data_IF_653604748499
#
_entry.id   IF_653604748499
#
_cell.length_a   1.000
_cell.length_b   1.000
_cell.length_c   1.000
_cell.angle_alpha   90.00
_cell.angle_beta   90.00
_cell.angle_gamma   90.00
#
_symmetry.space_group_name_H-M   'P 1'
#
loop_
_entity.id
_entity.type
_entity.pdbx_description
1 polymer ?
#
# COMPACT_ATOMS: atom_id res chain seq x y z
N UNK A 1 -10.33 -16.47 -1.70
CA UNK A 1 -9.02 -15.65 -2.05
C UNK A 1 -9.80 -14.19 -2.61
N UNK A 2 -9.36 -13.14 -2.21
CA UNK A 2 -10.09 -12.11 -2.97
C UNK A 2 -9.70 -11.83 -4.41
N UNK A 3 -10.23 -11.21 -5.29
CA UNK A 3 -9.86 -11.43 -6.02
C UNK A 3 -8.47 -10.39 -6.99
N UNK A 4 -8.24 -9.44 -5.40
CA UNK A 4 -7.69 -8.24 -5.59
C UNK A 4 -5.94 -9.03 -5.02
N UNK A 5 -5.82 -9.96 -4.51
CA UNK A 5 -5.06 -10.83 -4.44
C UNK A 5 -4.34 -11.37 -5.34
N UNK A 6 -5.22 -11.98 -5.95
CA UNK A 6 -4.84 -12.94 -7.22
C UNK A 6 -4.50 -12.16 -8.61
N UNK A 7 -5.16 -10.71 -8.58
CA UNK A 7 -4.77 -10.05 -9.81
C UNK A 7 -3.14 -9.42 -9.39
N UNK A 8 -3.38 -9.24 -7.93
CA UNK A 8 -1.70 -8.92 -7.89
C UNK A 8 -0.59 -9.95 -7.77
N UNK A 9 -0.72 -11.28 -7.19
CA UNK A 9 0.28 -12.02 -7.18
C UNK A 9 0.53 -13.17 -9.27
N UNK A 10 -0.03 -12.37 -9.79
CA UNK A 10 -0.10 -12.89 -11.45
C UNK A 10 1.36 -11.59 -11.80
N UNK A 11 1.48 -10.53 -11.02
CA UNK A 11 2.58 -9.69 -11.28
C UNK A 11 4.12 -10.34 -10.79
N UNK A 12 3.79 -11.05 -10.21
CA UNK A 12 4.86 -11.65 -8.54
C UNK A 12 5.40 -13.12 -8.88
N UNK A 13 6.94 -13.06 -8.95
CA UNK A 13 7.64 -14.18 -8.67
C UNK A 13 7.22 -15.38 -7.53
N UNK A 14 7.19 -16.16 -7.07
CA UNK A 14 7.37 -17.01 -6.08
C UNK A 14 8.34 -16.31 -5.25
N UNK A 15 7.98 -16.10 -3.89
CA UNK A 15 9.00 -15.57 -2.51
C UNK A 15 9.43 -14.07 -3.24
N UNK A 16 9.14 -13.65 -3.95
CA UNK A 16 9.16 -12.14 -4.05
C UNK A 16 8.74 -11.18 -2.88
N UNK A 17 9.70 -9.90 -2.55
CA UNK A 17 9.68 -8.83 -1.63
C UNK A 17 8.37 -8.55 -1.90
N UNK A 18 7.43 -7.96 -0.86
CA UNK A 18 6.47 -7.23 -0.39
C UNK A 18 6.26 -6.65 0.60
N UNK A 19 5.79 -5.22 0.10
CA UNK A 19 5.56 -4.29 1.24
C UNK A 19 4.01 -4.27 1.48
N UNK A 20 3.72 -4.55 2.89
CA UNK A 20 2.03 -3.95 3.10
C UNK A 20 2.30 -2.56 4.08
N UNK A 21 2.13 -1.98 3.19
CA UNK A 21 1.31 -0.38 2.87
C UNK A 21 0.78 0.37 3.92
N UNK A 22 1.08 0.27 5.18
CA UNK A 22 -0.42 0.83 5.99
C UNK A 22 -1.22 -0.56 6.59
N UNK A 23 -0.12 -1.28 6.57
CA UNK A 23 -1.00 -3.08 7.27
C UNK A 23 -1.95 -3.46 7.91
N UNK A 24 -2.35 -2.54 8.81
CA UNK A 24 -3.72 -2.29 9.70
C UNK A 24 -3.84 -3.45 10.88
N UNK A 25 -4.54 -4.35 10.88
CA UNK A 25 -4.07 -5.50 11.58
C UNK A 25 -3.63 -7.33 11.37
N UNK A 26 -2.78 -6.77 10.05
CA UNK A 26 -2.20 -7.19 9.39
C UNK A 26 -2.64 -8.48 8.72
N UNK A 27 -3.85 -8.84 8.41
CA UNK A 27 -4.59 -9.76 7.68
C UNK A 27 -4.11 -10.11 6.59
N UNK A 28 -3.56 -9.06 5.62
CA UNK A 28 -3.11 -8.97 3.84
C UNK A 28 -1.74 -9.37 4.20
N UNK A 29 -1.00 -9.19 5.27
CA UNK A 29 0.51 -9.45 5.42
C UNK A 29 0.20 -11.12 5.94
N UNK A 30 -0.79 -11.32 6.68
CA UNK A 30 -0.78 -12.99 6.85
C UNK A 30 -1.01 -13.64 5.63
N UNK A 31 -1.67 -13.21 5.03
CA UNK A 31 -2.03 -13.79 3.51
C UNK A 31 -1.08 -14.18 2.77
N UNK A 32 -0.36 -12.81 2.54
CA UNK A 32 1.33 -13.14 1.55
C UNK A 32 2.08 -13.94 2.55
N UNK A 33 2.52 -13.78 3.58
CA UNK A 33 2.95 -14.86 4.43
C UNK A 33 2.61 -16.06 3.60
N UNK A 34 1.78 -16.86 3.96
CA UNK A 34 0.80 -18.40 4.06
C UNK A 34 1.11 -18.52 2.65
N UNK A 35 1.29 -17.63 1.28
CA UNK A 35 1.18 -17.80 0.17
C UNK A 35 3.22 -17.65 0.17
N UNK A 36 4.12 -17.56 0.53
CA UNK A 36 5.31 -18.34 1.06
C UNK A 36 5.89 -16.84 0.05
N UNK A 37 5.61 -15.78 0.53
CA UNK A 37 6.17 -14.38 0.35
C UNK A 37 7.38 -13.61 1.37
N UNK A 38 7.71 -12.71 1.11
CA UNK A 38 8.77 -11.83 1.80
C UNK A 38 7.97 -10.62 2.11
N UNK A 39 7.64 -10.86 3.74
CA UNK A 39 6.63 -9.51 3.64
C UNK A 39 7.49 -8.66 4.52
N UNK A 40 7.29 -7.00 4.65
CA UNK A 40 7.65 -6.55 5.08
C UNK A 40 6.30 -5.46 5.59
N UNK A 41 6.32 -4.89 6.59
CA UNK A 41 5.27 -4.22 6.83
C UNK A 41 5.61 -3.00 7.97
N UNK A 42 4.11 -1.92 7.70
CA UNK A 42 4.44 -0.67 8.90
C UNK A 42 2.92 -0.78 8.68
N UNK A 43 2.93 0.63 10.34
CA UNK A 43 1.45 0.81 9.90
C UNK A 43 1.63 2.76 10.73
N UNK A 44 0.46 3.33 11.05
CA UNK A 44 1.16 4.16 11.15
C UNK A 44 0.37 4.36 12.93
N UNK A 45 -0.64 3.70 13.43
CA UNK A 45 -1.22 3.11 14.79
C UNK A 45 -0.33 2.18 15.47
N UNK A 46 0.45 2.39 16.54
CA UNK A 46 1.02 1.30 17.39
C UNK A 46 -0.03 0.16 17.69
N UNK A 47 -1.51 0.36 18.05
CA UNK A 47 -2.12 -0.68 18.27
C UNK A 47 -2.53 -1.75 17.19
N UNK A 48 -2.28 -0.99 16.30
CA UNK A 48 -2.76 -1.59 14.53
C UNK A 48 -0.80 -2.85 14.18
N UNK A 49 0.23 -1.76 14.94
CA UNK A 49 1.08 -2.49 14.59
C UNK A 49 1.41 -3.41 15.77
N UNK A 50 1.23 -3.15 16.89
CA UNK A 50 1.00 -4.77 18.27
C UNK A 50 0.60 -5.88 17.12
N UNK A 51 -0.91 -4.97 16.93
CA UNK A 51 -1.56 -6.86 16.59
C UNK A 51 -1.08 -7.43 15.38
N UNK A 52 -0.60 -6.61 14.10
CA UNK A 52 0.03 -7.17 13.04
C UNK A 52 1.16 -8.27 13.38
N UNK A 53 2.11 -7.66 14.29
CA UNK A 53 3.02 -8.17 14.42
C UNK A 53 2.38 -9.52 15.95
N UNK A 54 1.83 -9.55 16.41
CA UNK A 54 1.28 -10.78 17.20
C UNK A 54 0.73 -11.78 16.16
N UNK A 55 -0.61 -11.47 15.25
CA UNK A 55 -0.74 -12.29 14.67
C UNK A 55 -0.01 -12.96 13.42
N UNK A 56 1.25 -12.31 12.81
CA UNK A 56 1.71 -12.76 11.55
C UNK A 56 3.31 -12.97 12.77
N UNK A 57 3.77 -12.72 13.15
CA UNK A 57 5.14 -12.70 13.63
C UNK A 57 6.65 -11.87 12.83
N UNK A 58 5.89 -10.75 12.36
CA UNK A 58 6.89 -10.14 11.88
C UNK A 58 7.17 -8.72 12.84
N UNK A 59 8.12 -8.37 12.50
CA UNK A 59 8.87 -7.14 12.90
C UNK A 59 7.91 -5.92 12.52
N UNK A 60 7.07 -5.45 12.15
CA UNK A 60 5.88 -4.52 12.02
C UNK A 60 6.33 -3.24 12.02
N UNK A 61 7.08 -1.95 11.22
CA UNK A 61 7.52 -1.16 11.61
C UNK A 61 6.32 0.14 11.75
N UNK A 62 6.42 0.60 13.30
CA UNK A 62 5.45 1.83 13.38
C UNK A 62 5.88 3.00 12.97
N UNK A 63 5.26 3.25 11.57
CA UNK A 63 5.67 4.47 11.01
C UNK A 63 4.63 5.12 10.20
N UNK A 64 4.58 6.38 9.73
CA UNK A 64 3.79 7.35 8.65
C UNK A 64 4.26 6.99 7.49
N UNK A 65 3.66 7.02 6.65
CA UNK A 65 4.03 6.64 5.27
C UNK A 65 4.96 8.12 4.75
N UNK A 66 5.10 9.30 5.53
CA UNK A 66 5.83 10.57 5.64
C UNK A 66 7.36 10.11 5.59
N UNK A 67 7.23 9.48 7.09
CA UNK A 67 8.55 8.83 7.73
C UNK A 67 9.23 7.58 7.11
N UNK A 68 8.59 6.51 6.68
CA UNK A 68 8.99 5.04 6.24
C UNK A 68 9.97 5.03 5.53
N UNK A 69 11.06 3.89 5.71
CA UNK A 69 12.13 3.84 5.26
C UNK A 69 12.19 2.69 4.87
N UNK A 70 12.74 1.63 3.87
CA UNK A 70 13.60 0.41 4.03
C UNK A 70 14.88 0.54 3.08
N UNK A 71 15.75 -0.54 3.84
CA UNK A 71 16.69 -0.78 3.17
C UNK A 71 17.19 -1.59 2.09
N UNK A 72 15.53 -2.18 1.45
CA UNK A 72 15.64 -3.11 0.53
C UNK A 72 14.37 -2.43 -0.67
N UNK A 73 14.56 -3.21 -1.88
CA UNK A 73 13.45 -2.55 -2.56
C UNK A 73 12.47 -4.18 -3.19
N UNK A 74 11.07 -3.44 -2.85
CA UNK A 74 9.97 -5.00 -2.85
C UNK A 74 9.85 -4.95 -4.75
N UNK A 75 9.36 -6.36 -4.94
CA UNK A 75 8.43 -6.66 -5.90
C UNK A 75 6.98 -6.21 -6.15
N UNK A 76 6.55 -6.14 -5.13
CA UNK A 76 5.23 -5.48 -4.68
C UNK A 76 5.03 -4.90 -3.91
N UNK A 77 4.23 -3.83 -4.11
CA UNK A 77 3.59 -2.55 -3.18
C UNK A 77 2.16 -2.98 -2.95
N UNK A 78 1.75 -3.22 -2.32
CA UNK A 78 0.03 -3.59 -1.22
C UNK A 78 -0.05 -2.54 -0.51
N UNK A 79 -0.88 -1.78 -1.15
CA UNK A 79 -1.79 -0.41 -0.52
C UNK A 79 -3.17 -0.54 -0.21
N UNK A 80 -3.38 -2.06 0.59
CA UNK A 80 -5.24 -2.22 0.51
C UNK A 80 -6.14 -0.79 1.31
N UNK A 81 -6.46 -0.39 0.94
CA UNK A 81 -7.75 0.95 1.75
C UNK A 81 -7.00 1.32 2.81
N UNK A 82 -5.33 1.92 2.31
CA UNK A 82 -4.46 2.70 3.68
C UNK A 82 -4.38 4.15 2.88
N UNK A 83 -4.12 4.43 1.63
CA UNK A 83 -3.97 5.74 1.06
C UNK A 83 -4.73 6.81 1.00
N UNK A 84 -6.43 6.30 1.27
CA UNK A 84 -7.25 6.71 0.95
C UNK A 84 -6.90 7.85 2.49
N UNK A 85 -6.79 7.84 3.42
CA UNK A 85 -6.63 8.36 4.51
C UNK A 85 -5.34 9.72 4.62
N UNK A 86 -4.71 9.24 3.21
CA UNK A 86 -3.75 9.98 3.23
C UNK A 86 -4.68 11.81 2.83
N UNK A 87 -4.11 13.41 3.14
CA UNK A 87 -4.49 14.39 2.28
C UNK A 87 -3.66 14.26 0.77
N UNK A 88 -4.72 15.00 0.37
CA UNK A 88 -4.98 15.01 -1.36
C UNK A 88 -3.76 15.97 -1.82
N UNK A 89 -3.20 16.89 -0.96
CA UNK A 89 -1.60 17.79 -1.26
C UNK A 89 -0.60 17.15 -0.99
N UNK A 90 -0.18 15.83 0.14
CA UNK A 90 0.35 14.97 0.27
C UNK A 90 0.59 13.47 -1.00
N UNK A 91 -0.43 12.74 -0.87
CA UNK A 91 -0.64 11.56 -2.04
C UNK A 91 0.70 11.89 -2.65
N UNK A 92 0.75 12.74 -3.56
CA UNK A 92 1.77 12.82 -4.84
C UNK A 92 3.02 11.90 -4.36
N UNK A 93 3.98 12.99 -3.15
CA UNK A 93 4.84 12.84 -2.30
C UNK A 93 5.04 11.36 -1.95
N UNK A 94 3.60 10.66 -0.92
CA UNK A 94 3.95 9.46 -0.56
C UNK A 94 3.64 8.63 -1.65
N UNK A 95 3.62 8.70 -2.99
CA UNK A 95 3.38 7.86 -3.87
C UNK A 95 4.69 7.50 -4.30
N UNK A 96 5.14 8.67 -4.62
CA UNK A 96 6.40 9.02 -4.84
C UNK A 96 7.47 7.89 -4.48
N UNK A 97 7.89 8.48 -3.28
CA UNK A 97 8.25 7.45 -1.88
C UNK A 97 8.35 6.39 -1.67
N UNK A 98 6.87 5.80 -2.46
CA UNK A 98 6.34 4.40 -2.44
C UNK A 98 7.14 3.71 -3.38
N UNK A 99 6.97 4.52 -4.92
CA UNK A 99 7.46 4.27 -6.12
C UNK A 99 9.45 4.05 -5.84
N UNK A 100 9.78 4.84 -5.15
CA UNK A 100 11.57 4.91 -4.87
C UNK A 100 11.93 3.47 -4.43
N UNK A 101 11.05 2.84 -3.86
CA UNK A 101 11.24 1.69 -2.90
C UNK A 101 10.75 0.54 -3.72
N UNK A 102 10.20 0.78 -4.97
CA UNK A 102 10.09 -0.10 -5.87
C UNK A 102 10.62 -0.73 -6.72
N UNK A 103 11.06 -1.85 -7.06
CA UNK A 103 12.08 -2.44 -8.03
C UNK A 103 11.35 -1.97 -9.73
N UNK A 104 11.95 -1.64 -10.38
CA UNK A 104 11.89 -1.77 -12.04
C UNK A 104 11.19 -3.13 -12.44
N UNK A 105 9.95 -2.64 -12.91
CA UNK A 105 8.92 -3.47 -13.26
C UNK A 105 8.15 -4.04 -12.00
N UNK A 106 8.55 -3.42 -10.57
CA UNK A 106 7.31 -4.14 -9.42
C UNK A 106 6.24 -4.05 -10.13
N UNK A 107 5.22 -3.98 -9.04
CA UNK A 107 3.53 -4.16 -8.98
C UNK A 107 3.17 -3.27 -7.82
N UNK A 108 2.32 -2.05 -8.21
CA UNK A 108 2.12 -1.49 -7.09
C UNK A 108 0.07 -1.41 -6.70
N UNK A 109 0.24 -2.41 -6.03
CA UNK A 109 -1.27 -2.16 -5.43
C UNK A 109 -1.91 -0.87 -4.75
N UNK A 110 -2.74 -0.33 -5.00
CA UNK A 110 -3.62 0.36 -4.29
C UNK A 110 -4.94 0.79 -4.79
N UNK A 111 -5.82 0.80 -3.64
CA UNK A 111 -7.13 0.71 -3.17
C UNK A 111 -7.40 2.20 -2.76
N UNK A 112 -9.06 2.99 -3.27
CA UNK A 112 -9.40 4.10 -2.72
C UNK A 112 -10.69 3.79 -2.84
N UNK A 113 -11.66 4.75 -1.83
CA UNK A 113 -13.10 5.03 -2.35
C UNK A 113 -13.32 6.04 -3.43
N UNK A 114 -14.45 5.14 -4.44
CA UNK A 114 -15.20 5.87 -5.26
C UNK A 114 -15.88 6.70 -5.17
N UNK A 115 -14.91 8.05 -6.52
CA UNK A 115 -15.60 9.29 -6.20
C UNK A 115 -14.30 10.75 -6.22
N UNK A 116 -15.24 11.65 -6.90
CA UNK A 116 -13.69 12.48 -6.88
C UNK A 116 -14.09 13.51 -5.67
N UNK A 117 -14.17 13.47 -4.07
CA UNK A 117 -14.25 13.70 -2.72
C UNK A 117 -13.60 13.80 -1.87
N UNK A 118 -13.02 14.72 -1.50
CA UNK A 118 -12.30 14.61 0.16
C UNK A 118 -13.79 14.76 1.30
N UNK A 119 -13.70 14.00 2.42
CA UNK A 119 -14.22 14.24 3.59
C UNK A 119 -13.85 13.81 4.85
N UNK A 120 -13.89 14.01 6.01
CA UNK A 120 -14.14 13.55 7.16
C UNK A 120 -15.31 12.56 7.59
N UNK A 121 -14.46 11.34 8.31
CA UNK A 121 -15.73 10.95 8.84
C UNK A 121 -14.81 9.96 10.17
N UNK A 122 -15.92 9.87 11.21
CA UNK A 122 -15.13 9.26 12.61
C UNK A 122 -13.85 9.60 12.74
N UNK A 123 -13.09 10.80 12.66
CA UNK A 123 -11.83 11.29 12.94
C UNK A 123 -10.59 10.88 12.03
N UNK A 124 -11.39 9.88 10.81
CA UNK A 124 -10.43 9.58 9.43
C UNK A 124 -10.85 10.81 8.10
N UNK A 125 -9.57 11.15 7.64
CA UNK A 125 -10.26 11.48 6.29
C UNK A 125 -10.17 10.45 5.19
N UNK A 126 -10.99 10.82 4.30
CA UNK A 126 -11.26 10.09 3.04
C UNK A 126 -10.97 11.06 1.93
N UNK A 127 -10.15 10.54 1.37
CA UNK A 127 -9.25 11.07 0.03
C UNK A 127 -9.84 9.83 -1.21
N UNK A 128 -11.22 10.58 -2.08
CA UNK A 128 -11.60 9.45 -2.90
C UNK A 128 -10.95 9.77 -4.45
N UNK A 129 -10.84 8.99 -5.28
CA UNK A 129 -10.54 8.84 -6.78
C UNK A 129 -11.68 8.09 -7.33
N UNK A 130 -12.31 8.72 -8.55
CA UNK A 130 -12.76 8.07 -9.74
C UNK A 130 -11.77 7.79 -10.82
N UNK A 131 -12.03 7.05 -11.84
CA UNK A 131 -10.73 6.97 -12.88
C UNK A 131 -10.03 8.58 -13.49
N UNK A 132 -11.23 9.45 -13.45
CA UNK A 132 -10.27 10.57 -13.92
C UNK A 132 -9.00 11.17 -13.03
N UNK A 133 -10.06 11.33 -11.75
CA UNK A 133 -8.73 11.69 -11.22
C UNK A 133 -7.75 10.92 -10.35
N UNK A 134 -7.62 9.61 -10.18
CA UNK A 134 -6.93 8.77 -10.58
C UNK A 134 -5.84 9.03 -11.65
N UNK A 135 -6.15 8.89 -12.74
CA UNK A 135 -5.48 9.54 -14.08
C UNK A 135 -4.50 10.74 -13.70
N UNK A 136 -5.45 12.24 -13.27
CA UNK A 136 -4.72 13.15 -13.20
C UNK A 136 -3.54 12.84 -12.17
N UNK A 137 -4.07 12.39 -10.98
CA UNK A 137 -2.77 11.79 -9.42
C UNK A 137 -1.84 11.18 -10.45
N UNK A 138 -1.76 9.99 -11.06
CA UNK A 138 -0.47 9.43 -11.43
C UNK A 138 0.23 10.12 -12.49
N UNK A 139 -0.68 10.84 -13.12
CA UNK A 139 -0.06 12.05 -14.49
C UNK A 139 1.34 12.52 -13.90
N UNK A 140 1.62 13.30 -12.30
CA UNK A 140 2.85 14.01 -11.70
C UNK A 140 3.61 12.60 -11.07
N UNK A 141 3.42 11.44 -10.97
CA UNK A 141 4.48 10.45 -10.54
C UNK A 141 4.93 9.37 -12.12
N UNK A 142 5.95 10.02 -12.48
CA UNK A 142 6.24 9.61 -13.53
C UNK A 142 6.90 8.26 -13.90
N UNK A 143 7.28 7.81 -12.18
CA UNK A 143 8.16 6.47 -12.18
C UNK A 143 6.86 5.49 -12.37
N UNK A 144 5.71 5.31 -12.58
CA UNK A 144 4.40 4.70 -12.35
C UNK A 144 3.84 4.77 -13.26
N UNK A 145 3.29 3.72 -14.47
CA UNK A 145 2.22 3.56 -15.68
C UNK A 145 0.89 2.60 -14.80
N UNK A 146 -0.19 2.86 -15.10
CA UNK A 146 -1.29 1.99 -14.82
C UNK A 146 -1.42 0.65 -15.71
N UNK A 147 -1.53 -0.71 -15.04
CA UNK A 147 -1.41 -1.81 -15.81
C UNK A 147 -3.17 -1.92 -15.57
N UNK A 148 -4.01 -1.80 -14.38
CA UNK A 148 -5.19 -2.02 -14.64
C UNK A 148 -6.03 -1.22 -13.59
N UNK A 149 -7.41 -0.88 -13.89
CA UNK A 149 -7.92 -0.15 -12.85
C UNK A 149 -9.22 -1.04 -12.56
#
# INVERSE_FOLDING_TARGET
MSEHYRRFEEYLLPESTILDAGCGSGRDSLFFLSQGYNVSAFDASIEMVNLSSKLTGLSVQHAKFEDVNFDIMFKGIWASASLLHVDRGSIKDILQRLAVMLNKGGVFYMSFKYGDKVYQKDDRLFNCYDEGAFNEMLSAIPELTILEL
#
